data_IF_949236696380
#
_entry.id   IF_949236696380
#
_cell.length_a   1.000
_cell.length_b   1.000
_cell.length_c   1.000
_cell.angle_alpha   90.00
_cell.angle_beta   90.00
_cell.angle_gamma   90.00
#
_symmetry.space_group_name_H-M   'P 1'
#
loop_
_entity.id
_entity.type
_entity.pdbx_description
1 polymer ?
#
# COMPACT_ATOMS: atom_id res chain seq x y z
N UNK A 1 10.34 -62.13 0.06
CA UNK A 1 10.40 -60.61 -1.00
C UNK A 1 11.91 -60.61 -0.79
N UNK A 2 12.17 -60.43 -1.59
CA UNK A 2 14.17 -60.28 -2.20
C UNK A 2 14.43 -58.93 -1.56
N UNK A 3 16.05 -59.44 -1.52
CA UNK A 3 16.34 -58.12 -0.36
C UNK A 3 16.84 -57.26 -1.52
N UNK A 4 16.51 -57.10 -3.07
CA UNK A 4 16.84 -56.41 -3.87
C UNK A 4 15.81 -55.68 -3.91
N UNK A 5 14.15 -55.71 -3.62
CA UNK A 5 13.16 -55.66 -3.72
C UNK A 5 13.02 -54.29 -2.90
N UNK A 6 13.54 -54.89 -1.74
CA UNK A 6 14.08 -53.96 -0.03
C UNK A 6 14.56 -52.34 -0.45
N UNK A 7 15.52 -52.44 -0.93
CA UNK A 7 16.49 -51.99 -1.32
C UNK A 7 16.11 -50.96 -2.35
N UNK A 8 15.31 -51.32 -3.67
CA UNK A 8 14.48 -50.41 -4.15
C UNK A 8 13.33 -49.46 -4.17
N UNK A 9 12.93 -50.04 -3.27
CA UNK A 9 11.83 -49.62 -1.79
C UNK A 9 12.46 -48.39 -1.05
N UNK A 10 13.54 -48.32 -0.66
CA UNK A 10 14.15 -47.73 0.20
C UNK A 10 14.24 -46.33 -0.69
N UNK A 11 15.42 -46.57 -1.54
CA UNK A 11 15.38 -45.84 -2.74
C UNK A 11 14.60 -44.39 -3.44
N UNK A 12 13.54 -45.78 -3.83
CA UNK A 12 12.26 -44.67 -4.11
C UNK A 12 11.70 -44.23 -3.45
N UNK A 13 11.12 -44.36 -1.78
CA UNK A 13 10.98 -43.65 -0.79
C UNK A 13 11.62 -41.93 -0.41
N UNK A 14 12.88 -42.16 -0.33
CA UNK A 14 13.38 -41.26 -0.48
C UNK A 14 13.77 -40.00 -1.26
N UNK A 15 13.32 -40.59 -3.00
CA UNK A 15 13.37 -39.54 -3.80
C UNK A 15 12.12 -39.37 -3.56
N UNK A 16 11.23 -39.94 -3.25
CA UNK A 16 9.51 -39.11 -3.25
C UNK A 16 9.41 -38.18 -2.00
N UNK A 17 10.39 -38.43 -0.81
CA UNK A 17 10.69 -37.54 0.26
C UNK A 17 11.10 -36.14 -0.17
N UNK A 18 12.18 -36.51 -1.32
CA UNK A 18 13.27 -34.91 -1.37
C UNK A 18 12.24 -34.17 -2.54
N UNK A 19 11.21 -35.13 -3.45
CA UNK A 19 10.50 -34.20 -4.04
C UNK A 19 9.47 -33.81 -3.52
N UNK A 20 8.71 -34.04 -2.66
CA UNK A 20 7.23 -33.31 -1.71
C UNK A 20 8.41 -32.07 -1.28
N UNK A 21 9.38 -32.58 -0.47
CA UNK A 21 10.16 -31.16 0.22
C UNK A 21 10.41 -30.14 -0.52
N UNK A 22 10.69 -30.57 -2.06
CA UNK A 22 11.17 -29.46 -2.85
C UNK A 22 9.68 -28.68 -3.44
N UNK A 23 8.71 -29.61 -3.72
CA UNK A 23 7.66 -29.12 -4.12
C UNK A 23 7.15 -27.63 -2.94
N UNK A 24 7.28 -28.18 -1.60
CA UNK A 24 6.68 -27.67 -0.67
C UNK A 24 8.06 -25.80 -0.37
N UNK A 25 8.95 -26.17 -0.50
CA UNK A 25 9.72 -25.41 -0.44
C UNK A 25 9.42 -24.35 -1.98
N UNK A 26 9.44 -24.62 -2.76
CA UNK A 26 9.09 -23.62 -4.13
C UNK A 26 7.58 -22.68 -3.65
N UNK A 27 6.63 -23.19 -2.70
CA UNK A 27 5.46 -23.07 -2.38
C UNK A 27 5.76 -21.78 -1.53
N UNK A 28 6.52 -22.24 -1.00
CA UNK A 28 6.69 -21.15 0.61
C UNK A 28 7.54 -20.44 -0.02
N UNK A 29 8.52 -20.45 -1.02
CA UNK A 29 9.33 -19.00 -1.55
C UNK A 29 8.55 -18.32 -1.89
N UNK A 30 7.24 -18.61 -2.96
CA UNK A 30 6.52 -17.81 -3.46
C UNK A 30 5.43 -17.41 -2.28
N UNK A 31 5.01 -17.88 -1.02
CA UNK A 31 4.41 -16.97 -0.21
C UNK A 31 5.22 -15.92 0.13
N UNK A 32 6.79 -16.23 0.79
CA UNK A 32 7.46 -15.21 1.39
C UNK A 32 7.96 -14.18 -0.01
N UNK A 33 7.47 -14.48 -0.67
CA UNK A 33 7.64 -13.56 -1.52
C UNK A 33 6.84 -12.22 -1.72
N UNK A 34 5.59 -13.34 -2.10
CA UNK A 34 4.73 -12.04 -1.92
C UNK A 34 4.22 -10.87 -0.33
N UNK A 35 4.88 -11.91 0.43
CA UNK A 35 4.70 -11.13 1.88
C UNK A 35 5.35 -10.06 1.95
N UNK A 36 7.10 -10.56 1.25
CA UNK A 36 7.89 -9.25 1.19
C UNK A 36 7.55 -7.98 0.71
N UNK A 37 7.05 -8.48 -0.49
CA UNK A 37 6.10 -7.44 -1.32
C UNK A 37 4.95 -6.33 -0.65
N UNK A 38 4.34 -6.72 0.25
CA UNK A 38 3.54 -6.32 0.71
C UNK A 38 3.66 -5.65 1.69
N UNK A 39 5.12 -6.35 2.09
CA UNK A 39 6.35 -5.24 3.78
C UNK A 39 6.58 -4.01 2.88
N UNK A 40 7.47 -4.22 1.35
CA UNK A 40 7.47 -3.07 0.77
C UNK A 40 6.50 -1.82 0.42
N UNK A 41 5.10 -2.55 -0.16
CA UNK A 41 4.59 -1.89 -0.14
C UNK A 41 3.83 -1.32 0.96
N UNK A 42 3.88 -1.30 2.13
CA UNK A 42 3.81 -0.66 3.40
C UNK A 42 4.63 0.36 3.68
N UNK A 43 6.21 0.10 3.21
CA UNK A 43 6.74 1.62 3.58
C UNK A 43 6.33 2.62 2.17
N UNK A 44 6.48 2.06 1.28
CA UNK A 44 5.71 2.92 0.08
C UNK A 44 4.35 4.20 0.59
N UNK A 45 3.32 2.96 1.46
CA UNK A 45 2.58 3.65 1.88
C UNK A 45 2.80 4.74 2.53
N UNK A 46 3.83 4.60 3.75
CA UNK A 46 3.76 5.61 4.55
C UNK A 46 4.71 6.65 3.52
N UNK A 47 5.23 6.05 3.06
CA UNK A 47 5.99 7.43 2.10
C UNK A 47 4.64 8.69 1.65
N UNK A 48 3.97 7.80 0.86
CA UNK A 48 2.84 8.29 0.51
C UNK A 48 2.31 9.21 1.15
N UNK A 49 1.85 8.49 2.25
CA UNK A 49 1.05 9.59 3.32
C UNK A 49 2.37 10.42 3.69
N UNK A 50 2.96 10.70 3.44
CA UNK A 50 4.37 12.22 4.29
C UNK A 50 4.31 12.82 2.88
N UNK A 51 4.18 12.46 2.10
CA UNK A 51 3.79 13.14 0.53
C UNK A 51 2.61 14.01 0.81
N UNK A 52 1.12 13.32 0.96
CA UNK A 52 0.15 14.00 1.17
C UNK A 52 0.44 15.46 1.76
N UNK A 53 1.00 15.17 3.41
CA UNK A 53 1.47 16.13 4.38
C UNK A 53 2.31 16.95 3.87
N UNK A 54 2.84 16.54 2.88
CA UNK A 54 4.20 17.73 2.55
C UNK A 54 3.16 18.67 1.35
N UNK A 55 2.07 18.28 0.56
CA UNK A 55 1.47 18.94 -0.56
C UNK A 55 0.61 19.99 0.58
N UNK A 56 -0.16 19.38 1.32
CA UNK A 56 -0.69 20.39 2.49
C UNK A 56 0.02 21.11 2.90
N UNK A 57 0.91 20.66 3.74
CA UNK A 57 1.86 21.95 4.06
C UNK A 57 2.34 23.06 3.03
N UNK A 58 2.65 22.72 1.84
CA UNK A 58 3.00 23.28 0.98
C UNK A 58 1.81 24.37 0.07
N UNK A 59 0.89 23.90 0.66
CA UNK A 59 -0.05 24.64 0.16
C UNK A 59 -0.32 25.58 1.52
N UNK A 60 -0.43 25.40 2.35
CA UNK A 60 -1.03 26.41 3.29
C UNK A 60 0.37 27.53 3.40
N UNK A 61 1.61 27.19 2.93
CA UNK A 61 2.81 27.89 3.29
C UNK A 61 2.45 28.86 1.50
N UNK A 62 2.06 28.64 0.62
CA UNK A 62 2.38 29.34 -0.48
C UNK A 62 0.80 29.70 -1.25
N UNK A 63 -0.26 29.04 -0.87
CA UNK A 63 -1.94 29.07 -1.32
C UNK A 63 -1.78 29.13 -2.43
N UNK A 64 -1.14 27.88 -3.23
CA UNK A 64 -1.50 27.70 -4.16
C UNK A 64 -2.27 26.27 -4.61
N UNK A 65 -3.23 26.40 -5.49
CA UNK A 65 -4.37 25.20 -5.79
C UNK A 65 -2.90 24.56 -7.19
N UNK A 66 -2.08 24.09 -7.42
CA UNK A 66 -1.61 23.59 -7.99
C UNK A 66 -1.46 21.96 -7.33
N UNK A 67 -1.03 22.54 -5.40
CA UNK A 67 -1.14 21.41 -4.60
C UNK A 67 -2.22 20.77 -4.18
N UNK A 68 -3.43 21.07 -4.65
CA UNK A 68 -4.60 20.29 -4.42
C UNK A 68 -4.80 19.53 -5.38
N UNK A 69 -3.78 19.15 -6.68
CA UNK A 69 -3.87 18.30 -7.85
C UNK A 69 -2.77 17.59 -7.32
N UNK A 70 -1.52 17.60 -7.07
CA UNK A 70 -0.47 16.86 -7.02
C UNK A 70 -1.06 16.12 -5.56
N UNK A 71 -2.13 16.70 -4.62
CA UNK A 71 -2.31 15.95 -3.47
C UNK A 71 -3.15 14.82 -3.74
N UNK A 72 -4.23 15.04 -4.94
CA UNK A 72 -5.03 13.89 -5.37
C UNK A 72 -4.61 13.00 -6.15
N UNK A 73 -3.30 13.25 -6.61
CA UNK A 73 -2.79 12.70 -7.92
C UNK A 73 -1.94 11.63 -6.91
N UNK A 74 -1.60 11.81 -5.54
CA UNK A 74 -0.83 10.88 -4.27
C UNK A 74 -1.64 10.23 -3.83
N UNK A 75 -2.95 10.82 -3.80
CA UNK A 75 -4.05 10.21 -2.75
C UNK A 75 -4.31 9.08 -3.47
N UNK A 76 -4.57 9.08 -5.10
CA UNK A 76 -4.87 8.15 -5.63
C UNK A 76 -3.77 7.00 -5.80
N UNK A 77 -2.99 6.95 -6.03
CA UNK A 77 -1.74 6.31 -5.68
C UNK A 77 -1.54 5.83 -4.29
N UNK A 78 -2.05 6.15 -3.52
CA UNK A 78 -1.93 5.80 -1.81
C UNK A 78 -3.36 4.74 -2.16
N UNK A 79 -4.34 4.86 -2.72
CA UNK A 79 -5.51 4.08 -2.32
C UNK A 79 -5.29 2.83 -3.18
N UNK A 80 -4.15 2.94 -4.37
CA UNK A 80 -3.67 1.46 -5.14
C UNK A 80 -3.13 0.58 -4.25
N UNK A 81 -2.00 1.45 -3.77
CA UNK A 81 -1.29 0.56 -2.57
C UNK A 81 -1.91 -0.13 -1.82
N UNK A 82 -3.01 0.83 -0.89
CA UNK A 82 -4.13 0.19 0.19
C UNK A 82 -4.26 -0.82 -0.31
N UNK A 83 -4.75 -1.09 -1.71
CA UNK A 83 -6.03 -2.36 -2.01
C UNK A 83 -5.06 -3.46 -2.11
N UNK A 84 -3.38 -3.22 -2.62
CA UNK A 84 -2.86 -4.07 -2.99
C UNK A 84 -2.10 -4.81 -2.18
N UNK A 85 -2.10 -4.30 -0.79
CA UNK A 85 -2.03 -4.73 0.86
C UNK A 85 -2.93 -5.62 0.93
N UNK A 86 -4.18 -5.08 0.96
CA UNK A 86 -5.28 -5.34 1.79
C UNK A 86 -5.46 -6.82 0.71
N UNK A 87 -5.28 -7.27 -0.60
CA UNK A 87 -5.42 -8.43 -1.30
C UNK A 87 -4.45 -9.44 -1.00
N UNK A 88 -3.51 -8.73 -0.33
CA UNK A 88 -1.97 -9.71 -0.43
C UNK A 88 -2.26 -10.68 0.88
N UNK A 89 -2.54 -9.37 2.04
CA UNK A 89 -2.77 -10.13 3.40
C UNK A 89 -4.36 -10.92 3.70
N UNK A 90 -5.30 -10.47 2.51
CA UNK A 90 -6.71 -11.18 2.76
C UNK A 90 -6.54 -12.57 2.17
N UNK A 91 -5.18 -12.97 1.26
CA UNK A 91 -4.82 -14.08 0.83
C UNK A 91 -4.33 -15.36 1.99
N UNK A 92 -3.57 -14.34 2.79
CA UNK A 92 -3.28 -15.29 4.16
C UNK A 92 -3.90 -15.22 5.76
N UNK A 93 -5.11 -14.59 5.39
CA UNK A 93 -6.12 -14.61 6.14
C UNK A 93 -5.08 -13.45 7.25
N UNK A 94 -4.41 -12.66 6.95
CA UNK A 94 -3.86 -11.44 8.12
C UNK A 94 -4.82 -10.32 8.35
N UNK A 95 -5.00 -9.80 9.61
CA UNK A 95 -5.76 -9.03 9.86
C UNK A 95 -5.00 -7.73 9.39
N UNK A 96 -6.01 -6.95 8.36
CA UNK A 96 -5.91 -5.49 7.86
C UNK A 96 -6.76 -4.31 8.10
N UNK A 97 -6.70 -3.22 8.96
CA UNK A 97 -7.50 -2.04 8.74
C UNK A 97 -7.75 -1.76 7.68
N UNK A 98 -9.60 -2.13 7.94
CA UNK A 98 -10.61 -1.54 6.67
C UNK A 98 -10.93 -0.01 6.46
N UNK A 99 -10.45 0.48 7.82
CA UNK A 99 -10.90 2.01 7.74
C UNK A 99 -9.70 3.19 7.22
N UNK A 100 -8.48 2.80 7.02
CA UNK A 100 -7.91 3.42 6.19
C UNK A 100 -8.28 4.08 4.90
N UNK A 101 -9.13 3.79 4.16
CA UNK A 101 -9.90 3.95 3.23
C UNK A 101 -10.63 5.15 3.43
N UNK A 102 -11.54 5.16 4.36
CA UNK A 102 -12.51 6.00 4.58
C UNK A 102 -11.43 7.11 5.63
N UNK A 103 -10.50 7.24 6.28
CA UNK A 103 -9.69 7.91 6.92
C UNK A 103 -9.35 8.85 5.73
N UNK A 104 -8.88 8.05 4.47
CA UNK A 104 -8.18 9.06 4.16
C UNK A 104 -9.16 10.14 3.00
N UNK A 105 -10.50 8.96 3.06
CA UNK A 105 -11.47 10.62 1.95
C UNK A 105 -11.83 11.48 2.75
N UNK A 106 -11.76 11.13 4.50
CA UNK A 106 -12.53 11.92 4.94
C UNK A 106 -10.94 13.08 4.95
N UNK A 107 -9.85 12.70 5.08
CA UNK A 107 -8.68 13.33 4.62
C UNK A 107 -8.67 14.49 3.67
N UNK A 108 -9.22 13.91 2.79
CA UNK A 108 -9.04 14.34 1.13
C UNK A 108 -10.51 15.60 1.04
N UNK A 109 -11.23 15.40 1.74
CA UNK A 109 -12.68 16.18 1.75
C UNK A 109 -12.30 17.52 2.73
N UNK A 110 -11.96 17.13 4.12
CA UNK A 110 -11.23 18.32 4.69
C UNK A 110 -10.21 18.93 4.12
N UNK A 111 -8.99 18.41 3.06
CA UNK A 111 -7.95 19.38 3.01
C UNK A 111 -8.52 20.11 1.47
N UNK A 112 -9.32 19.32 0.84
CA UNK A 112 -10.61 20.27 -0.06
C UNK A 112 -11.36 21.32 0.25
N UNK A 113 -11.93 21.33 1.39
CA UNK A 113 -12.69 22.19 1.79
C UNK A 113 -11.95 23.91 2.50
N UNK A 114 -11.00 22.81 3.01
CA UNK A 114 -9.72 23.98 3.31
C UNK A 114 -9.08 25.09 2.35
N UNK A 115 -8.92 24.20 1.04
CA UNK A 115 -8.34 24.68 -0.09
C UNK A 115 -9.74 26.03 -0.97
N UNK A 116 -10.78 25.14 -0.86
CA UNK A 116 -11.85 26.14 -1.19
C UNK A 116 -12.22 27.46 -0.35
N UNK A 117 -11.82 27.37 1.36
CA UNK A 117 -11.94 28.32 2.29
C UNK A 117 -10.95 29.14 1.68
N UNK A 118 -9.88 28.94 1.98
CA UNK A 118 -9.06 29.55 1.26
C UNK A 118 -8.57 30.51 -0.02
N UNK A 119 -9.30 29.37 -1.05
CA UNK A 119 -10.23 30.62 -2.35
C UNK A 119 -11.13 31.74 -2.33
N UNK A 120 -12.00 31.41 -1.79
CA UNK A 120 -12.73 32.21 -0.68
C UNK A 120 -12.32 33.31 0.10
N UNK A 121 -11.49 33.78 0.92
CA UNK A 121 -10.71 34.20 1.77
C UNK A 121 -9.79 34.94 0.72
N UNK A 122 -8.92 34.42 -0.03
CA UNK A 122 -8.35 35.47 -1.03
C UNK A 122 -6.76 34.49 -1.00
N UNK A 123 -6.39 33.88 -2.19
CA UNK A 123 -4.53 33.09 -2.09
C UNK A 123 -3.66 34.15 -2.30
N UNK A 124 -4.04 35.15 -1.92
CA UNK A 124 -3.18 36.97 -1.89
C UNK A 124 -4.05 37.81 -1.27
N UNK A 125 -2.94 38.85 -0.69
CA UNK A 125 -3.22 39.86 0.23
C UNK A 125 -4.34 40.70 -0.52
N UNK A 126 -4.44 40.40 -2.22
CA UNK A 126 -4.67 41.55 -3.19
C UNK A 126 -6.25 40.98 -3.37
N UNK A 127 -6.44 39.32 -3.21
CA UNK A 127 -7.54 39.11 -3.60
C UNK A 127 -8.55 38.58 -2.74
N UNK A 128 -9.66 37.99 -3.14
CA UNK A 128 -10.80 37.81 -2.33
C UNK A 128 -11.49 38.83 -0.69
N UNK A 129 -11.89 38.58 0.18
CA UNK A 129 -12.20 39.24 1.41
C UNK A 129 -11.40 40.15 1.84
N UNK A 130 -9.87 40.31 1.56
CA UNK A 130 -9.11 40.89 2.01
C UNK A 130 -8.63 41.99 1.15
N UNK A 131 -8.89 41.84 -0.07
CA UNK A 131 -8.80 42.90 -1.15
C UNK A 131 -9.72 44.46 -0.96
N UNK A 132 -10.73 43.81 0.10
CA UNK A 132 -11.85 45.57 0.04
C UNK A 132 -11.52 46.34 1.34
#
# INVERSE_FOLDING_TARGET
MNIKSRLILLGLISILGIATILGVSISFSNTVGELASARTQLVELEVRLLNLRRNEKDFLLRKDAKYLSKFNENAALFVDINQSISNVLAKYDIPYPTRLRSDLDVYKGKFAALVSGNQVLGLKEDQGLMGR
#
